data_IF_905735370411
#
_entry.id   IF_905735370411
#
_cell.length_a   1.000
_cell.length_b   1.000
_cell.length_c   1.000
_cell.angle_alpha   90.00
_cell.angle_beta   90.00
_cell.angle_gamma   90.00
#
_symmetry.space_group_name_H-M   'P 1'
#
loop_
_entity.id
_entity.type
_entity.pdbx_description
1 polymer ?
#
# COMPACT_ATOMS: atom_id res chain seq x y z
N UNK A 1 4.97 -4.63 -14.13
CA UNK A 1 3.91 -4.18 -12.74
C UNK A 1 3.18 -4.53 -12.92
N UNK A 2 2.76 -5.56 -11.62
CA UNK A 2 1.52 -6.82 -11.84
C UNK A 2 0.65 -6.00 -11.10
N UNK A 3 -0.28 -4.86 -11.12
CA UNK A 3 -1.37 -3.83 -10.42
C UNK A 3 -2.40 -3.69 -11.60
N UNK A 4 -3.48 -3.75 -10.66
CA UNK A 4 -4.78 -3.53 -11.66
C UNK A 4 -5.49 -2.40 -10.88
N UNK A 5 -5.89 -1.55 -11.76
CA UNK A 5 -7.32 -0.93 -11.22
C UNK A 5 -9.02 -1.28 -11.39
N UNK A 6 -9.12 -1.48 -10.55
CA UNK A 6 -10.37 -2.47 -10.53
C UNK A 6 -11.38 -1.62 -11.05
N UNK A 7 -12.35 -2.35 -12.76
CA UNK A 7 -12.85 -1.25 -13.42
C UNK A 7 -13.95 -0.90 -12.23
N UNK A 8 -14.72 -0.35 -12.93
CA UNK A 8 -16.08 0.86 -12.36
C UNK A 8 -15.94 1.14 -10.33
N UNK A 9 -14.96 0.73 -10.06
CA UNK A 9 -14.58 0.80 -8.42
C UNK A 9 -13.52 2.03 -8.24
N UNK A 10 -13.47 2.40 -7.03
CA UNK A 10 -12.45 3.43 -6.81
C UNK A 10 -11.01 2.34 -5.74
N UNK A 11 -10.92 1.28 -6.57
CA UNK A 11 -10.01 0.63 -6.08
C UNK A 11 -8.88 0.15 -6.67
N UNK A 12 -7.41 0.18 -6.30
CA UNK A 12 -6.44 0.39 -6.46
C UNK A 12 -5.39 -1.07 -5.86
N UNK A 13 -5.13 -2.61 -6.89
CA UNK A 13 -4.43 -3.28 -5.96
C UNK A 13 -2.95 -3.19 -6.71
N UNK A 14 -1.89 -3.27 -5.86
CA UNK A 14 -0.03 -3.74 -6.50
C UNK A 14 0.02 -2.21 -7.41
N UNK A 15 -0.90 -1.09 -7.71
CA UNK A 15 -0.87 0.13 -8.55
C UNK A 15 -0.59 0.94 -8.22
N UNK A 16 0.89 1.98 -7.61
CA UNK A 16 1.21 2.92 -7.50
C UNK A 16 1.51 3.97 -8.35
N UNK A 17 0.71 4.21 -9.53
CA UNK A 17 0.63 5.58 -10.41
C UNK A 17 -0.47 6.07 -10.27
N UNK A 18 -0.17 7.42 -9.51
CA UNK A 18 -1.66 8.63 -9.19
C UNK A 18 -1.95 8.69 -10.22
N UNK A 19 -1.09 8.90 -11.72
CA UNK A 19 -1.34 9.56 -13.37
C UNK A 19 -2.35 8.92 -13.32
N UNK A 20 -2.07 7.42 -13.32
CA UNK A 20 -2.69 6.23 -14.21
C UNK A 20 -3.91 5.72 -13.39
N UNK A 21 -3.63 6.27 -12.04
CA UNK A 21 -5.02 5.13 -11.16
C UNK A 21 -6.11 7.04 -11.11
N UNK A 22 -6.77 7.25 -11.94
CA UNK A 22 -7.69 8.57 -11.85
C UNK A 22 -8.29 8.30 -10.90
N UNK A 23 -9.46 7.52 -11.05
CA UNK A 23 -10.51 7.26 -10.84
C UNK A 23 -10.01 6.25 -8.87
N UNK A 24 -8.84 5.92 -8.51
CA UNK A 24 -8.66 5.29 -7.52
C UNK A 24 -8.50 5.78 -5.79
N UNK A 25 -9.32 5.68 -4.66
CA UNK A 25 -9.45 6.49 -3.63
C UNK A 25 -8.65 5.31 -2.58
N UNK A 26 -8.84 4.10 -2.74
CA UNK A 26 -8.39 2.72 -1.60
C UNK A 26 -6.97 1.95 -2.58
N UNK A 27 -6.46 2.01 -1.66
CA UNK A 27 -5.15 1.40 -2.88
C UNK A 27 -4.59 0.18 -1.51
N UNK A 28 -4.50 -1.04 -2.53
CA UNK A 28 -4.35 -2.59 -1.35
C UNK A 28 -2.60 -2.90 -1.99
N UNK A 29 -1.81 -3.10 -1.13
CA UNK A 29 -0.55 -4.32 -1.49
C UNK A 29 -1.09 -5.43 -1.20
N UNK A 30 -0.89 -6.40 -1.82
CA UNK A 30 -1.20 -7.82 -1.53
C UNK A 30 -0.31 -8.28 -0.85
N UNK A 31 1.22 -8.22 -1.63
CA UNK A 31 2.63 -8.74 -0.62
C UNK A 31 3.71 -8.12 -1.28
N UNK A 32 4.75 -8.49 -0.29
CA UNK A 32 5.93 -7.73 -0.38
C UNK A 32 6.57 -8.19 -1.26
N UNK A 33 6.23 -8.11 -2.76
CA UNK A 33 7.80 -8.77 -3.64
C UNK A 33 7.80 -6.92 -4.36
N UNK A 34 8.90 -7.29 -5.23
CA UNK A 34 9.56 -6.03 -6.29
C UNK A 34 8.74 -5.81 -7.37
N UNK A 35 7.85 -6.44 -7.98
CA UNK A 35 6.75 -6.52 -9.23
C UNK A 35 5.49 -5.94 -8.92
N UNK A 36 5.35 -6.10 -7.81
CA UNK A 36 3.96 -5.46 -6.69
C UNK A 36 4.13 -4.10 -6.34
N UNK A 37 5.41 -3.66 -5.94
CA UNK A 37 5.73 -2.41 -5.56
C UNK A 37 6.39 -1.26 -6.34
N UNK A 38 6.29 -1.50 -7.67
CA UNK A 38 6.75 -1.02 -8.64
C UNK A 38 6.38 0.59 -8.41
N UNK A 39 7.24 1.75 -8.43
CA UNK A 39 6.42 2.79 -8.17
C UNK A 39 5.59 3.09 -6.87
N UNK A 40 5.77 2.44 -5.88
CA UNK A 40 5.67 2.30 -4.43
C UNK A 40 7.03 3.02 -3.96
N UNK A 41 7.05 4.32 -3.13
CA UNK A 41 8.36 4.75 -2.67
C UNK A 41 7.79 5.68 -1.40
N UNK A 42 8.89 6.02 -0.66
CA UNK A 42 8.83 6.73 0.85
C UNK A 42 8.04 7.97 0.49
N UNK A 43 8.05 8.40 -0.97
CA UNK A 43 7.18 9.88 -1.17
C UNK A 43 6.11 9.21 -1.33
N UNK A 44 5.05 8.24 -0.60
CA UNK A 44 3.77 7.72 -1.17
C UNK A 44 2.99 8.25 0.13
N UNK A 45 1.95 9.07 -0.19
CA UNK A 45 1.19 10.01 0.75
C UNK A 45 -0.27 9.70 0.53
N UNK A 46 -0.70 9.20 0.59
CA UNK A 46 -1.97 7.87 0.47
C UNK A 46 -1.91 7.25 0.75
N UNK A 47 -3.22 6.70 1.70
CA UNK A 47 -3.47 5.32 2.66
C UNK A 47 -3.61 4.14 1.64
N UNK A 48 -3.07 3.20 2.31
CA UNK A 48 -2.49 1.83 1.75
C UNK A 48 -2.67 0.78 2.71
N UNK A 49 -3.32 -0.22 2.30
CA UNK A 49 -4.32 -1.38 3.03
C UNK A 49 -3.49 -2.77 2.75
N UNK A 50 -2.60 -3.28 3.80
CA UNK A 50 -2.28 -4.51 3.50
C UNK A 50 -2.07 -5.66 4.69
N UNK A 51 -2.12 -6.97 4.78
CA UNK A 51 -1.42 -7.28 6.05
C UNK A 51 -0.46 -6.69 7.35
N UNK A 52 -0.21 -7.54 8.17
CA UNK A 52 0.78 -7.05 9.19
C UNK A 52 2.28 -7.01 8.75
N UNK A 53 1.99 -8.17 8.53
CA UNK A 53 3.33 -9.00 7.97
C UNK A 53 3.94 -7.96 6.34
N UNK A 54 3.05 -7.66 5.68
CA UNK A 54 3.68 -6.61 4.56
C UNK A 54 3.58 -5.65 5.04
N UNK A 55 3.05 -4.92 5.88
CA UNK A 55 3.21 -3.92 6.82
C UNK A 55 4.55 -3.52 7.23
N UNK A 56 5.24 -4.44 7.75
CA UNK A 56 6.34 -4.76 9.16
C UNK A 56 7.53 -4.80 7.97
N UNK A 57 7.18 -5.34 6.38
CA UNK A 57 8.10 -5.33 5.51
C UNK A 57 8.50 -4.08 5.28
N UNK A 58 7.39 -3.60 4.52
CA UNK A 58 6.99 -2.31 3.81
C UNK A 58 8.31 -1.23 4.39
N UNK A 59 8.08 -1.49 5.84
CA UNK A 59 8.49 -0.26 6.69
C UNK A 59 9.98 -0.43 6.61
N UNK A 60 10.39 -1.86 7.37
CA UNK A 60 11.40 -2.55 6.78
C UNK A 60 12.94 -1.90 5.60
N UNK A 61 11.83 -2.05 4.75
CA UNK A 61 12.37 -1.76 2.76
C UNK A 61 12.38 -0.10 2.79
N UNK A 62 11.40 0.98 3.00
CA UNK A 62 11.51 2.13 3.15
C UNK A 62 11.73 3.13 3.71
N UNK A 63 12.11 2.48 5.02
CA UNK A 63 12.93 3.29 5.78
C UNK A 63 13.16 4.47 6.78
N UNK A 64 11.46 5.08 5.98
CA UNK A 64 11.08 6.51 6.87
C UNK A 64 9.88 6.06 5.84
N UNK A 65 8.53 6.62 7.28
CA UNK A 65 7.43 7.19 7.08
C UNK A 65 6.35 6.71 8.41
N UNK A 66 6.58 6.48 9.56
CA UNK A 66 6.13 6.02 10.33
C UNK A 66 4.80 6.44 10.59
N UNK A 67 4.54 7.97 10.57
CA UNK A 67 3.31 8.41 10.96
C UNK A 67 2.07 8.14 9.56
N UNK A 68 2.64 7.70 8.74
CA UNK A 68 1.25 7.68 7.96
C UNK A 68 0.47 6.67 7.23
N UNK A 69 1.30 5.45 7.61
CA UNK A 69 0.88 3.95 7.53
C UNK A 69 -0.32 3.71 7.87
N UNK A 70 0.15 3.95 9.26
CA UNK A 70 -1.07 3.69 10.55
C UNK A 70 -2.35 3.35 10.45
N UNK A 71 -2.60 4.51 9.66
CA UNK A 71 -4.07 4.62 9.59
C UNK A 71 -4.44 3.44 8.19
N UNK A 72 -5.24 2.70 9.32
CA UNK A 72 -5.70 1.23 8.60
C UNK A 72 -5.51 -0.44 8.44
N UNK A 73 -4.64 -0.65 9.54
CA UNK A 73 -4.48 -1.72 10.28
C UNK A 73 -5.59 -1.88 11.17
N UNK A 74 -6.74 -1.68 10.71
CA UNK A 74 -8.27 -1.85 11.48
C UNK A 74 -8.74 -3.30 11.18
N UNK A 75 -8.16 -4.19 11.29
CA UNK A 75 -8.90 -5.53 11.68
C UNK A 75 -7.84 -6.36 12.53
N UNK A 76 -7.43 -6.20 13.64
CA UNK A 76 -6.52 -7.18 14.75
C UNK A 76 -4.90 -6.96 14.14
N UNK A 77 -4.54 -6.14 15.31
CA UNK A 77 -4.10 -6.83 17.07
C UNK A 77 -2.66 -6.34 17.75
N UNK A 78 -3.35 -5.78 18.70
CA UNK A 78 -2.39 -5.70 19.93
C UNK A 78 -0.81 -5.86 19.79
N UNK A 79 -0.14 -6.28 18.81
CA UNK A 79 1.01 -6.41 19.20
C UNK A 79 1.98 -5.85 18.79
N UNK A 80 2.67 -5.34 19.50
CA UNK A 80 3.88 -4.08 19.00
C UNK A 80 4.86 -5.44 18.06
N UNK A 81 5.54 -4.75 16.70
CA UNK A 81 6.52 -5.42 16.64
C UNK A 81 7.86 -4.65 17.25
#
# INVERSE_FOLDING_TARGET
MNGVVIPQTPIAVDFWSLRRAGSARLFFLTHMHCDHTVGLSSTWARPLYCSPITACLLHRRLQDTLEQFYTQVIFDIHHPC
#
